data_IF_637868252158
#
_entry.id   IF_637868252158
#
_cell.length_a   1.000
_cell.length_b   1.000
_cell.length_c   1.000
_cell.angle_alpha   90.00
_cell.angle_beta   90.00
_cell.angle_gamma   90.00
#
_symmetry.space_group_name_H-M   'P 1'
#
loop_
_entity.id
_entity.type
_entity.pdbx_description
1 polymer ?
#
# COMPACT_ATOMS: atom_id res chain seq x y z
N UNK A 1 49.50 -9.70 -27.60
CA UNK A 1 48.68 -9.66 -26.71
C UNK A 1 47.45 -8.93 -26.99
N UNK A 2 47.71 -8.03 -28.05
CA UNK A 2 46.43 -6.84 -27.98
C UNK A 2 44.87 -7.82 -28.97
N UNK A 3 45.44 -8.84 -29.55
CA UNK A 3 44.24 -9.78 -30.31
C UNK A 3 43.37 -10.70 -29.32
N UNK A 4 44.26 -11.07 -27.86
CA UNK A 4 43.52 -11.75 -27.38
C UNK A 4 42.41 -10.83 -26.27
N UNK A 5 43.05 -9.54 -25.91
CA UNK A 5 42.29 -8.67 -25.43
C UNK A 5 40.72 -8.20 -26.26
N UNK A 6 40.88 -8.31 -27.02
CA UNK A 6 39.62 -8.37 -28.22
C UNK A 6 38.90 -9.48 -28.53
N UNK A 7 39.44 -10.34 -28.62
CA UNK A 7 38.39 -11.85 -27.92
C UNK A 7 37.69 -11.93 -26.93
N UNK A 8 38.52 -11.48 -25.54
CA UNK A 8 38.05 -11.37 -24.34
C UNK A 8 36.71 -10.62 -24.58
N UNK A 9 36.66 -9.01 -25.15
CA UNK A 9 35.71 -8.22 -25.12
C UNK A 9 34.26 -8.68 -26.08
N UNK A 10 34.42 -9.38 -26.98
CA UNK A 10 33.50 -10.02 -27.53
C UNK A 10 32.97 -10.54 -27.08
N UNK A 11 33.35 -11.71 -26.12
CA UNK A 11 32.44 -12.69 -25.53
C UNK A 11 31.44 -11.88 -24.51
N UNK A 12 31.63 -10.89 -23.74
CA UNK A 12 31.44 -10.45 -22.67
C UNK A 12 29.72 -9.95 -23.15
N UNK A 13 29.95 -9.67 -24.58
CA UNK A 13 28.54 -9.04 -25.05
C UNK A 13 27.71 -9.58 -24.98
N UNK A 14 27.49 -10.98 -25.45
CA UNK A 14 26.67 -12.39 -25.12
C UNK A 14 26.45 -12.91 -24.25
N UNK A 15 26.55 -12.31 -22.98
CA UNK A 15 25.90 -13.08 -21.53
C UNK A 15 25.45 -11.53 -21.50
N UNK A 16 24.90 -10.80 -22.00
CA UNK A 16 24.22 -9.44 -21.42
C UNK A 16 22.20 -9.81 -21.48
N UNK A 17 22.24 -10.84 -21.95
CA UNK A 17 21.08 -10.63 -22.13
C UNK A 17 20.24 -11.27 -20.89
N UNK A 18 20.22 -10.64 -19.95
CA UNK A 18 19.12 -11.08 -19.15
C UNK A 18 17.67 -11.08 -19.38
N UNK A 19 17.21 -12.31 -19.16
CA UNK A 19 15.23 -12.44 -19.53
C UNK A 19 14.55 -10.49 -18.66
N UNK A 20 14.37 -10.22 -19.51
CA UNK A 20 13.46 -8.45 -19.20
C UNK A 20 12.35 -8.89 -18.48
N UNK A 21 12.50 -9.55 -17.38
CA UNK A 21 11.46 -9.31 -16.21
C UNK A 21 10.83 -7.88 -17.15
N UNK A 22 9.58 -8.02 -17.36
CA UNK A 22 8.93 -7.00 -17.89
C UNK A 22 8.83 -5.59 -17.79
N UNK A 23 9.08 -4.48 -18.66
CA UNK A 23 10.06 -3.52 -18.37
C UNK A 23 9.21 -2.31 -17.76
N UNK A 24 8.88 -2.47 -16.21
CA UNK A 24 8.34 -2.22 -15.32
C UNK A 24 8.90 -0.30 -15.05
N UNK A 25 8.23 0.58 -15.90
CA UNK A 25 8.76 1.69 -15.47
C UNK A 25 7.99 2.01 -13.72
N UNK A 26 8.13 2.76 -12.54
CA UNK A 26 7.44 3.50 -12.11
C UNK A 26 7.03 4.60 -11.95
N UNK A 27 6.30 5.39 -11.64
CA UNK A 27 6.37 6.85 -11.70
C UNK A 27 7.14 7.16 -9.93
N UNK A 28 7.37 8.18 -9.84
CA UNK A 28 7.70 8.84 -8.73
C UNK A 28 6.51 9.01 -7.52
N UNK A 29 5.67 8.76 -8.21
CA UNK A 29 3.96 8.99 -7.20
C UNK A 29 3.86 7.93 -6.25
N UNK A 30 3.30 8.63 -4.58
CA UNK A 30 3.42 7.61 -3.73
C UNK A 30 1.78 7.31 -3.37
N UNK A 31 1.22 6.77 -3.46
CA UNK A 31 -0.32 6.67 -3.37
C UNK A 31 -0.50 6.38 -1.45
N UNK A 32 -1.42 6.81 -0.93
CA UNK A 32 -2.31 6.57 0.37
C UNK A 32 -3.91 5.94 0.44
N UNK A 33 -4.47 5.47 0.30
CA UNK A 33 -5.96 5.14 0.62
C UNK A 33 -5.84 5.64 2.05
N UNK A 34 -6.99 6.24 2.56
CA UNK A 34 -7.37 7.14 3.31
C UNK A 34 -9.25 6.69 4.08
N UNK A 35 -9.63 6.84 5.29
CA UNK A 35 -10.78 6.67 5.37
C UNK A 35 -10.85 7.67 6.41
N UNK A 36 -12.45 8.43 6.46
CA UNK A 36 -13.06 9.42 7.36
C UNK A 36 -13.68 8.56 8.48
N UNK A 37 -13.52 8.90 9.54
CA UNK A 37 -14.10 8.48 10.65
C UNK A 37 -14.58 10.07 11.24
N UNK A 38 -15.74 9.50 11.70
CA UNK A 38 -17.04 10.30 12.05
C UNK A 38 -17.93 9.90 12.96
N UNK A 39 -18.57 10.82 14.07
CA UNK A 39 -19.20 10.14 14.84
C UNK A 39 -21.01 10.12 14.25
N UNK A 40 -21.80 9.82 15.43
CA UNK A 40 -23.47 9.56 14.88
C UNK A 40 -24.01 10.96 14.27
N UNK A 41 -23.44 11.96 14.48
CA UNK A 41 -23.83 12.84 13.86
C UNK A 41 -23.56 13.70 12.90
N UNK A 42 -22.26 12.90 12.11
CA UNK A 42 -21.44 12.53 11.03
C UNK A 42 -20.11 14.08 11.03
N UNK A 43 -20.26 14.35 12.18
CA UNK A 43 -18.40 15.13 12.92
C UNK A 43 -17.34 14.27 12.84
N UNK A 44 -17.07 14.50 11.81
CA UNK A 44 -15.06 14.15 12.01
C UNK A 44 -14.29 14.13 13.16
N UNK A 45 -14.12 12.67 13.54
CA UNK A 45 -13.33 12.63 14.84
C UNK A 45 -11.94 12.21 15.27
N UNK A 46 -11.25 13.09 15.42
CA UNK A 46 -9.53 12.96 15.78
C UNK A 46 -9.22 12.04 16.59
N UNK A 47 -7.88 12.08 16.58
CA UNK A 47 -6.95 11.58 17.60
C UNK A 47 -7.12 9.98 18.15
N UNK A 48 -7.61 9.41 17.26
CA UNK A 48 -7.99 7.69 17.43
C UNK A 48 -6.73 7.14 17.55
N UNK A 49 -6.50 6.09 17.96
CA UNK A 49 -5.67 4.95 18.18
C UNK A 49 -5.98 4.15 16.72
N UNK A 50 -5.35 4.24 16.10
CA UNK A 50 -5.56 2.99 15.27
C UNK A 50 -4.61 1.99 15.05
N UNK A 51 -5.27 0.74 14.57
CA UNK A 51 -4.55 -0.39 14.46
C UNK A 51 -5.23 -0.76 13.02
N UNK A 52 -4.74 -1.31 12.13
CA UNK A 52 -3.98 -2.01 10.54
C UNK A 52 -3.76 -3.10 11.10
N UNK A 53 -4.66 -4.24 10.77
CA UNK A 53 -4.17 -6.24 10.69
C UNK A 53 -4.70 -6.29 8.95
N UNK A 54 -3.70 -7.36 8.75
CA UNK A 54 -3.33 -8.42 7.39
C UNK A 54 -4.41 -9.59 7.66
N UNK A 55 -4.65 -10.02 6.44
CA UNK A 55 -5.71 -11.41 6.68
C UNK A 55 -5.61 -12.38 7.32
N UNK A 56 -4.05 -12.26 7.85
CA UNK A 56 -3.92 -13.40 9.07
C UNK A 56 -3.77 -12.94 10.68
N UNK A 57 -4.08 -11.68 10.61
CA UNK A 57 -4.22 -10.83 12.10
C UNK A 57 -2.64 -10.23 12.48
N UNK A 58 -2.05 -10.40 11.23
CA UNK A 58 -0.50 -9.15 11.88
C UNK A 58 -1.03 -7.69 11.22
N UNK A 59 -0.28 -7.18 12.90
CA UNK A 59 -0.31 -5.95 12.96
C UNK A 59 0.54 -4.94 11.60
N UNK A 60 -0.20 -4.25 10.94
CA UNK A 60 0.48 -3.67 9.85
C UNK A 60 1.21 -1.74 10.34
N UNK A 61 2.29 -1.68 10.28
CA UNK A 61 3.21 -0.85 10.90
C UNK A 61 2.56 0.44 10.28
N UNK A 62 1.12 1.03 9.78
CA UNK A 62 0.96 2.08 8.45
C UNK A 62 1.35 3.51 9.42
N UNK A 63 2.05 4.64 9.34
CA UNK A 63 2.31 5.62 9.54
C UNK A 63 0.81 6.58 9.60
N UNK A 64 0.75 6.94 10.66
CA UNK A 64 -0.71 8.16 10.85
C UNK A 64 -0.21 9.53 10.73
N UNK A 65 -0.13 10.31 8.95
CA UNK A 65 0.20 11.76 9.23
C UNK A 65 -0.95 12.67 9.30
N UNK A 66 -1.57 13.15 10.36
CA UNK A 66 -2.65 13.97 10.83
C UNK A 66 -2.57 15.54 9.98
N UNK A 67 -1.39 15.85 9.30
CA UNK A 67 -1.08 16.84 8.81
C UNK A 67 -1.60 17.66 7.37
N UNK A 68 -1.38 16.38 6.47
CA UNK A 68 -1.48 16.57 5.14
C UNK A 68 -3.34 15.88 4.33
N UNK A 69 -4.19 15.76 5.31
CA UNK A 69 -5.46 14.97 5.38
C UNK A 69 -6.63 15.82 5.58
N UNK A 70 -6.64 16.44 6.30
CA UNK A 70 -7.69 16.91 7.63
C UNK A 70 -8.36 16.29 8.48
N UNK A 71 -9.42 16.66 9.03
CA UNK A 71 -9.77 15.86 10.16
C UNK A 71 -10.97 14.76 9.87
N UNK A 72 -10.11 14.10 10.68
CA UNK A 72 -10.75 12.50 11.02
C UNK A 72 -10.50 11.61 9.79
N UNK A 73 -9.31 11.85 9.40
CA UNK A 73 -8.97 11.29 8.03
C UNK A 73 -7.40 10.62 8.93
N UNK A 74 -7.93 9.08 8.13
CA UNK A 74 -6.85 7.94 8.95
C UNK A 74 -5.87 6.98 7.32
N UNK A 75 -4.73 6.62 7.76
CA UNK A 75 -4.22 5.96 6.52
C UNK A 75 -4.51 4.28 6.68
N UNK A 76 -5.16 3.91 5.92
CA UNK A 76 -5.70 2.44 6.03
C UNK A 76 -4.53 1.62 5.12
N UNK A 77 -3.75 2.15 4.20
CA UNK A 77 -2.64 1.63 3.66
C UNK A 77 -1.87 2.56 2.82
N UNK A 78 -0.56 2.53 2.47
CA UNK A 78 0.31 3.12 1.28
C UNK A 78 0.69 1.99 0.79
N UNK A 79 1.92 2.49 -0.85
CA UNK A 79 2.37 2.47 -1.36
C UNK A 79 3.36 1.28 -0.53
N UNK A 80 4.02 1.77 0.27
CA UNK A 80 4.96 0.73 1.47
C UNK A 80 4.61 -0.48 1.17
N UNK A 81 3.13 -0.88 1.25
CA UNK A 81 2.98 -2.17 1.55
C UNK A 81 2.62 -2.85 -0.15
N UNK A 82 2.98 -2.37 -1.01
CA UNK A 82 3.27 -3.56 -2.22
C UNK A 82 3.44 -4.88 -2.22
N UNK A 83 4.35 -5.00 -1.95
CA UNK A 83 5.39 -6.15 -1.47
C UNK A 83 4.58 -7.43 -0.84
N UNK A 84 4.06 -6.62 0.31
CA UNK A 84 2.92 -7.72 0.93
C UNK A 84 1.77 -8.55 -0.32
N UNK A 85 1.54 -7.40 -0.69
CA UNK A 85 -0.02 -7.43 -1.89
C UNK A 85 0.72 -8.17 -2.91
N UNK A 86 -0.29 -9.36 -3.28
CA UNK A 86 -0.43 -10.04 -4.91
C UNK A 86 -0.26 -8.94 -6.06
N UNK A 87 0.42 -9.16 -7.37
CA UNK A 87 0.45 -8.74 -8.19
C UNK A 87 -0.61 -9.32 -9.21
N UNK A 88 -1.53 -10.07 -8.57
CA UNK A 88 -2.50 -10.97 -9.26
C UNK A 88 -3.99 -10.03 -9.17
N UNK A 89 -4.54 -10.24 -10.23
CA UNK A 89 -6.38 -9.68 -9.55
C UNK A 89 -7.10 -10.10 -8.69
N UNK A 90 -6.31 -10.87 -7.84
CA UNK A 90 -7.13 -11.04 -6.11
C UNK A 90 -6.65 -10.18 -5.65
N UNK A 91 -7.45 -9.43 -4.70
CA UNK A 91 -7.26 -8.52 -4.15
C UNK A 91 -7.51 -9.33 -2.67
N UNK A 92 -6.22 -8.85 -1.97
CA UNK A 92 -6.35 -8.96 -0.33
C UNK A 92 -6.90 -8.19 0.71
N UNK A 93 -7.52 -8.62 1.78
CA UNK A 93 -8.09 -8.21 3.02
C UNK A 93 -7.38 -7.22 3.99
N UNK A 94 -7.34 -6.08 4.22
CA UNK A 94 -7.05 -5.63 5.27
C UNK A 94 -7.83 -5.21 6.27
N UNK A 95 -7.61 -5.12 7.49
CA UNK A 95 -8.80 -4.91 9.03
C UNK A 95 -8.19 -3.62 8.95
N UNK A 96 -8.93 -2.02 9.13
CA UNK A 96 -8.64 -0.88 9.88
C UNK A 96 -9.86 -1.18 11.32
N UNK A 97 -9.03 -0.67 11.99
CA UNK A 97 -9.65 -0.27 13.27
C UNK A 97 -9.38 1.06 14.22
N UNK A 98 -10.13 2.23 14.45
CA UNK A 98 -10.00 3.12 15.36
C UNK A 98 -10.72 3.03 16.02
N UNK A 99 -10.30 4.13 17.17
CA UNK A 99 -10.67 3.66 19.11
C UNK A 99 -10.35 4.89 19.89
N UNK A 100 -11.03 5.71 20.38
CA UNK A 100 -10.91 6.72 21.43
C UNK A 100 -11.33 5.69 22.92
N UNK A 101 -10.77 4.72 22.91
CA UNK A 101 -11.05 3.77 24.53
C UNK A 101 -11.80 3.90 24.75
N UNK A 102 -13.34 4.28 24.43
CA UNK A 102 -14.44 3.67 24.59
C UNK A 102 -15.24 3.03 23.44
N UNK A 103 -15.73 4.19 21.88
CA UNK A 103 -15.78 3.62 21.18
C UNK A 103 -15.41 3.11 19.76
N UNK A 104 -15.49 2.41 18.84
CA UNK A 104 -14.87 1.68 18.16
C UNK A 104 -15.00 1.73 16.57
N UNK A 105 -14.43 2.67 15.79
CA UNK A 105 -14.90 2.24 14.51
C UNK A 105 -14.05 1.10 13.74
N UNK A 106 -14.71 0.50 12.78
CA UNK A 106 -13.62 -0.52 12.09
C UNK A 106 -14.46 -1.14 10.87
N UNK A 107 -13.57 -1.18 9.92
CA UNK A 107 -13.78 -1.79 8.36
C UNK A 107 -13.03 -2.76 7.67
N UNK A 108 -13.48 -3.62 6.74
CA UNK A 108 -12.86 -4.18 5.93
C UNK A 108 -12.47 -3.51 4.89
N UNK A 109 -11.46 -3.64 4.51
CA UNK A 109 -11.21 -2.92 2.96
C UNK A 109 -10.53 -4.52 2.01
N UNK A 110 -10.05 -4.28 0.91
CA UNK A 110 -9.45 -5.04 0.01
C UNK A 110 -8.74 -4.46 -1.24
N UNK A 111 -7.38 -4.54 -0.94
CA UNK A 111 -6.33 -4.03 -1.94
C UNK A 111 -5.64 -5.11 -2.47
N UNK A 112 -5.04 -4.47 -3.85
CA UNK A 112 -4.12 -5.25 -4.48
C UNK A 112 -3.25 -4.07 -5.13
N UNK A 113 -2.31 -4.66 -6.33
CA UNK A 113 -1.56 -3.92 -6.60
C UNK A 113 -1.77 -3.45 -8.21
N UNK A 114 -1.37 -2.67 -9.16
CA UNK A 114 -0.97 -2.66 -10.30
C UNK A 114 0.24 -3.83 -10.75
N UNK A 115 0.47 -3.85 -11.77
CA UNK A 115 0.96 -5.38 -12.92
C UNK A 115 1.96 -5.05 -12.22
N UNK A 116 2.54 -4.35 -12.30
CA UNK A 116 3.89 -3.45 -11.91
C UNK A 116 4.44 -3.50 -10.36
N UNK A 117 3.24 -3.81 -9.31
CA UNK A 117 3.41 -3.24 -8.47
C UNK A 117 4.15 -2.12 -7.51
N UNK A 118 4.00 -1.65 -8.98
CA UNK A 118 4.28 0.42 -7.95
C UNK A 118 3.54 0.90 -7.45
N UNK A 119 2.21 0.88 -7.28
CA UNK A 119 0.91 1.33 -6.27
C UNK A 119 0.10 -0.09 -5.85
N UNK A 120 0.01 0.47 -4.76
CA UNK A 120 -1.67 0.00 -4.39
C UNK A 120 -3.16 0.44 -5.07
N UNK A 121 -4.07 -0.73 -5.14
CA UNK A 121 -5.29 -0.11 -5.71
C UNK A 121 -6.15 -0.75 -4.48
N UNK A 122 -7.75 0.42 -3.88
CA UNK A 122 -8.51 -0.02 -3.22
C UNK A 122 -10.03 -0.64 -4.48
N UNK A 123 -9.70 -1.72 -4.46
CA UNK A 123 -10.57 -2.52 -4.67
C UNK A 123 -12.21 -2.23 -4.12
N UNK A 124 -12.37 -2.90 -2.54
CA UNK A 124 -13.19 -2.29 -1.79
C UNK A 124 -13.22 -1.56 -0.68
N UNK A 125 -14.38 -1.25 0.26
CA UNK A 125 -13.89 -0.30 1.22
C UNK A 125 -15.11 0.70 1.60
N UNK A 126 -15.17 1.13 2.82
CA UNK A 126 -16.11 2.23 2.87
C UNK A 126 -14.98 3.46 3.22
N UNK A 127 -15.54 4.66 2.54
CA UNK A 127 -14.78 5.84 2.42
C UNK A 127 -14.76 6.56 3.98
N UNK A 128 -15.63 6.28 4.46
CA UNK A 128 -16.49 6.79 6.17
C UNK A 128 -16.53 5.29 6.77
N UNK A 129 -16.26 5.80 8.21
CA UNK A 129 -16.70 4.81 8.89
C UNK A 129 -17.33 5.69 10.27
N UNK A 130 -18.54 4.95 11.11
CA UNK A 130 -19.27 5.82 12.37
C UNK A 130 -18.47 4.89 13.26
N UNK A 131 -17.91 5.76 14.29
CA UNK A 131 -17.62 5.58 15.26
C UNK A 131 -18.68 5.54 16.24
N UNK A 132 -18.70 4.41 17.63
CA UNK A 132 -20.23 4.32 18.31
C UNK A 132 -19.23 3.20 19.33
#
# INVERSE_FOLDING_TARGET
MKTLLILFLSVIVLFSCSTVDEDCLCTEEYRFFLVTVVDTLGVPVDSLNVTIRDKDGDELNVVQDPHPFGAGKYTVLNDSFTQMLCSCPTAEKIYFSATDGNRIAAGEYLFNTDKCRCHINKVSGPDTLVIR
#
